data_IF_539846393591
#
_entry.id   IF_539846393591
#
_cell.length_a   1.000
_cell.length_b   1.000
_cell.length_c   1.000
_cell.angle_alpha   90.00
_cell.angle_beta   90.00
_cell.angle_gamma   90.00
#
_symmetry.space_group_name_H-M   'P 1'
#
loop_
_entity.id
_entity.type
_entity.pdbx_description
1 polymer ?
#
# COMPACT_ATOMS: atom_id res chain seq x y z
N UNK A 1 -0.45 -26.81 -3.93
CA UNK A 1 -0.35 -26.75 -5.05
C UNK A 1 -1.33 -25.87 -6.21
N UNK A 2 -2.48 -26.79 -5.63
CA UNK A 2 -3.97 -25.66 -6.35
C UNK A 2 -3.78 -24.08 -6.87
N UNK A 3 -2.94 -23.02 -5.30
CA UNK A 3 -2.92 -22.10 -5.78
C UNK A 3 -1.68 -21.61 -6.40
N UNK A 4 -0.62 -22.72 -7.12
CA UNK A 4 0.58 -21.97 -7.77
C UNK A 4 1.25 -23.30 -8.47
N UNK A 5 1.31 -23.74 -9.50
CA UNK A 5 1.26 -24.93 -10.85
C UNK A 5 2.60 -24.43 -10.82
N UNK A 6 3.32 -23.18 -10.57
CA UNK A 6 4.42 -23.41 -11.20
C UNK A 6 5.60 -23.74 -10.05
N UNK A 7 5.02 -23.96 -8.36
CA UNK A 7 6.19 -24.48 -7.60
C UNK A 7 6.62 -26.50 -8.07
N UNK A 8 6.18 -26.27 -8.88
CA UNK A 8 6.28 -27.97 -9.57
C UNK A 8 7.36 -28.34 -10.32
N UNK A 9 7.99 -27.49 -10.66
CA UNK A 9 9.29 -26.81 -11.65
C UNK A 9 10.08 -26.41 -10.69
N UNK A 10 10.58 -26.00 -9.68
CA UNK A 10 11.53 -25.58 -8.34
C UNK A 10 12.24 -26.69 -8.42
N UNK A 11 13.60 -26.91 -8.01
CA UNK A 11 14.26 -27.47 -7.45
C UNK A 11 14.28 -27.52 -5.83
N UNK A 12 13.39 -28.77 -5.82
CA UNK A 12 13.28 -29.32 -4.24
C UNK A 12 14.23 -28.70 -3.04
N UNK A 13 16.17 -29.24 -3.41
CA UNK A 13 17.03 -29.20 -2.64
C UNK A 13 16.91 -27.31 -2.45
N UNK A 14 16.68 -26.54 -3.67
CA UNK A 14 17.06 -25.15 -2.97
C UNK A 14 15.61 -24.65 -2.51
N UNK A 15 14.33 -25.50 -2.40
CA UNK A 15 13.69 -25.03 -1.45
C UNK A 15 13.93 -25.29 0.12
N UNK A 16 14.61 -26.43 -0.03
CA UNK A 16 14.64 -26.79 1.40
C UNK A 16 16.13 -26.40 2.35
N UNK A 17 16.23 -25.62 1.35
CA UNK A 17 17.96 -25.28 1.90
C UNK A 17 17.46 -23.86 2.16
N UNK A 18 16.92 -22.94 1.36
CA UNK A 18 16.11 -21.41 1.26
C UNK A 18 15.64 -21.53 2.74
N UNK A 19 14.65 -22.69 2.77
CA UNK A 19 13.62 -22.50 4.19
C UNK A 19 14.26 -23.14 5.65
N UNK A 20 15.31 -23.53 5.12
CA UNK A 20 16.27 -23.82 6.44
C UNK A 20 16.90 -22.29 6.74
N UNK A 21 17.30 -21.59 5.68
CA UNK A 21 18.19 -20.80 5.66
C UNK A 21 17.23 -19.64 6.87
N UNK A 22 16.42 -19.45 6.02
CA UNK A 22 14.93 -18.21 6.62
C UNK A 22 14.52 -18.22 8.01
N UNK A 23 14.55 -19.82 8.26
CA UNK A 23 13.94 -19.96 9.53
C UNK A 23 15.04 -19.79 10.77
N UNK A 24 16.58 -20.07 10.32
CA UNK A 24 17.67 -20.28 10.76
C UNK A 24 18.06 -18.78 11.43
N UNK A 25 17.89 -17.67 10.55
CA UNK A 25 17.48 -16.25 10.16
C UNK A 25 16.79 -15.43 10.80
N UNK A 26 16.05 -16.29 11.07
CA UNK A 26 14.13 -15.83 12.28
C UNK A 26 13.21 -14.87 11.15
N UNK A 27 13.66 -15.06 9.71
CA UNK A 27 12.62 -14.23 9.04
C UNK A 27 11.20 -14.73 9.03
N UNK A 28 10.08 -13.85 9.08
CA UNK A 28 8.91 -14.67 9.18
C UNK A 28 8.68 -15.37 7.89
N UNK A 29 8.44 -16.48 8.30
CA UNK A 29 8.29 -17.38 7.18
C UNK A 29 6.88 -17.59 6.79
N UNK A 30 6.28 -16.68 7.03
CA UNK A 30 4.25 -16.54 6.49
C UNK A 30 4.27 -15.83 4.98
N UNK A 31 4.98 -15.26 5.03
CA UNK A 31 5.42 -14.04 4.05
C UNK A 31 6.33 -14.44 3.10
N UNK A 32 7.04 -15.84 3.53
CA UNK A 32 7.84 -16.29 2.23
C UNK A 32 7.16 -17.51 1.67
N UNK A 33 6.07 -18.09 2.28
CA UNK A 33 5.27 -18.97 1.98
C UNK A 33 4.21 -18.48 0.80
N UNK A 34 4.10 -17.43 0.86
CA UNK A 34 3.20 -16.56 0.00
C UNK A 34 4.31 -15.79 -1.26
N UNK A 35 5.40 -15.72 -1.06
CA UNK A 35 6.35 -15.34 -1.76
C UNK A 35 7.67 -16.60 -2.77
N UNK A 36 6.75 -17.71 -3.40
CA UNK A 36 7.74 -18.85 -3.73
C UNK A 36 8.53 -18.48 -4.70
N UNK A 37 8.99 -17.15 -5.45
CA UNK A 37 9.99 -16.66 -5.85
C UNK A 37 11.37 -16.55 -5.09
N UNK A 38 11.18 -16.22 -3.44
CA UNK A 38 12.21 -16.71 -2.79
C UNK A 38 12.50 -17.97 -2.75
N UNK A 39 11.71 -18.59 -2.21
CA UNK A 39 12.23 -20.04 -2.18
C UNK A 39 12.67 -20.67 -3.31
N UNK A 40 12.54 -20.09 -4.78
CA UNK A 40 12.93 -20.61 -5.90
C UNK A 40 14.10 -20.11 -6.28
N UNK A 41 14.68 -18.43 -5.57
CA UNK A 41 15.99 -18.85 -5.71
C UNK A 41 17.20 -19.14 -5.32
N UNK A 42 18.38 -18.93 -6.24
CA UNK A 42 19.63 -19.95 -5.75
C UNK A 42 20.14 -19.58 -4.42
N UNK A 43 20.66 -20.30 -4.08
CA UNK A 43 20.56 -20.24 -2.42
C UNK A 43 21.70 -19.58 -2.14
N UNK A 44 22.65 -19.87 -2.74
CA UNK A 44 23.96 -18.55 -2.47
C UNK A 44 24.11 -17.18 -2.73
N UNK A 45 22.76 -16.87 -3.63
CA UNK A 45 22.40 -15.82 -4.24
C UNK A 45 21.40 -14.76 -3.47
N UNK A 46 20.42 -16.22 -2.59
CA UNK A 46 19.78 -15.87 -1.32
C UNK A 46 20.77 -15.41 0.12
N UNK A 47 21.68 -15.99 0.26
CA UNK A 47 22.83 -16.42 1.38
C UNK A 47 23.47 -14.63 0.93
N UNK A 48 24.07 -14.32 -0.08
CA UNK A 48 24.60 -12.85 -0.46
C UNK A 48 23.78 -11.79 -0.26
N UNK A 49 22.54 -11.71 -0.68
CA UNK A 49 21.77 -10.94 -0.57
C UNK A 49 21.43 -10.27 1.15
N UNK A 50 20.90 -11.34 1.73
CA UNK A 50 21.10 -11.45 2.81
C UNK A 50 21.92 -10.43 3.61
N UNK A 51 22.68 -10.93 3.64
CA UNK A 51 24.02 -10.57 4.26
C UNK A 51 24.29 -9.01 4.02
N UNK A 52 24.46 -9.34 2.70
CA UNK A 52 24.27 -7.76 1.70
C UNK A 52 23.48 -6.36 2.48
N UNK A 53 21.83 -6.71 2.74
CA UNK A 53 21.31 -5.99 3.02
C UNK A 53 21.26 -6.02 4.57
N UNK A 54 21.37 -7.28 5.31
CA UNK A 54 21.33 -6.78 6.84
C UNK A 54 22.51 -6.31 7.41
N UNK A 55 23.87 -5.86 6.73
CA UNK A 55 24.32 -5.13 7.11
C UNK A 55 23.95 -3.40 7.60
N UNK A 56 24.30 -3.39 9.09
CA UNK A 56 23.69 -2.18 10.06
C UNK A 56 23.88 -1.02 9.46
N UNK A 57 25.50 -1.36 8.40
CA UNK A 57 26.09 -0.11 7.90
C UNK A 57 25.90 0.39 6.42
N UNK A 58 24.72 -0.25 5.90
CA UNK A 58 24.35 -0.44 4.32
C UNK A 58 22.69 0.10 4.61
N UNK A 59 21.38 -1.58 5.11
CA UNK A 59 20.17 -1.20 5.08
C UNK A 59 19.68 -1.54 6.73
N UNK A 60 20.52 -2.48 7.14
CA UNK A 60 20.03 -3.17 8.35
C UNK A 60 18.67 -4.16 8.27
N UNK A 61 18.46 -5.40 8.95
CA UNK A 61 17.85 -6.57 9.10
C UNK A 61 16.44 -6.02 9.12
N UNK A 62 16.12 -4.75 9.65
CA UNK A 62 14.88 -4.41 9.84
C UNK A 62 14.08 -4.48 8.55
N UNK A 63 14.61 -3.83 7.35
CA UNK A 63 14.53 -3.81 5.53
C UNK A 63 13.95 -5.08 5.21
N UNK A 64 14.42 -6.08 5.40
CA UNK A 64 14.72 -8.03 5.36
C UNK A 64 12.91 -7.96 5.94
N UNK A 65 12.47 -7.58 7.42
CA UNK A 65 11.54 -7.83 8.13
C UNK A 65 10.13 -7.05 7.09
N UNK A 66 10.83 -5.96 6.86
CA UNK A 66 9.74 -5.09 6.16
C UNK A 66 9.58 -5.34 4.74
N UNK A 67 10.26 -5.88 4.29
CA UNK A 67 10.57 -6.38 2.44
C UNK A 67 10.98 -7.94 2.35
N UNK A 68 10.54 -8.96 2.79
CA UNK A 68 11.19 -10.16 2.53
C UNK A 68 11.59 -10.70 0.80
N UNK A 69 10.92 -10.12 0.17
CA UNK A 69 10.97 -9.70 -1.23
C UNK A 69 12.21 -9.42 -1.87
N UNK A 70 12.79 -8.72 -1.44
CA UNK A 70 14.52 -8.25 -1.31
C UNK A 70 15.22 -9.34 -1.68
N UNK A 71 15.21 -10.71 -0.95
CA UNK A 71 16.16 -11.57 -1.18
C UNK A 71 16.45 -12.37 -2.43
N UNK A 72 15.35 -12.10 -2.90
CA UNK A 72 15.04 -12.76 -4.48
C UNK A 72 16.06 -12.00 -5.42
N UNK A 73 16.36 -11.10 -5.22
CA UNK A 73 17.31 -9.91 -6.10
C UNK A 73 18.59 -9.67 -5.65
N UNK A 74 19.30 -10.06 -7.00
CA UNK A 74 20.65 -10.10 -7.00
C UNK A 74 21.62 -9.10 -6.07
N UNK A 75 22.35 -9.09 -5.35
CA UNK A 75 23.28 -7.96 -5.13
C UNK A 75 23.54 -7.15 -6.28
N UNK A 76 24.26 -7.64 -6.87
CA UNK A 76 25.05 -6.47 -8.49
C UNK A 76 23.66 -6.05 -8.83
N UNK A 77 22.81 -6.49 -8.60
CA UNK A 77 21.34 -5.30 -9.04
C UNK A 77 21.68 -4.21 -7.88
N UNK A 78 21.25 -4.24 -6.88
CA UNK A 78 21.09 -3.48 -5.65
C UNK A 78 22.42 -2.60 -5.71
N UNK A 79 23.63 -3.28 -5.94
CA UNK A 79 25.14 -2.25 -6.04
C UNK A 79 24.74 -0.98 -7.20
N UNK A 80 24.13 -2.17 -8.40
CA UNK A 80 24.07 -0.98 -9.79
C UNK A 80 23.13 0.38 -9.48
N UNK A 81 21.93 0.06 -8.94
CA UNK A 81 21.29 0.80 -8.91
C UNK A 81 21.83 1.88 -8.05
N UNK A 82 22.07 1.92 -6.61
CA UNK A 82 23.17 2.31 -6.07
C UNK A 82 24.27 3.46 -6.45
N UNK A 83 25.04 2.55 -7.53
CA UNK A 83 26.17 3.25 -8.37
C UNK A 83 25.32 4.46 -9.39
N UNK A 84 24.57 4.19 -9.85
CA UNK A 84 23.76 4.96 -11.51
C UNK A 84 22.27 5.76 -10.74
N UNK A 85 21.86 5.41 -9.42
CA UNK A 85 21.05 6.66 -8.87
C UNK A 85 21.36 6.78 -7.43
N UNK A 86 22.55 7.31 -7.30
CA UNK A 86 23.02 8.10 -5.94
C UNK A 86 21.76 9.01 -4.92
N UNK A 87 21.19 9.79 -6.02
CA UNK A 87 20.08 10.59 -5.37
C UNK A 87 18.93 9.64 -4.79
N UNK A 88 18.95 8.15 -4.61
CA UNK A 88 17.84 7.39 -4.16
C UNK A 88 18.09 7.59 -2.67
N UNK A 89 17.15 7.24 -1.84
CA UNK A 89 17.22 6.97 -0.25
C UNK A 89 17.32 5.27 -0.78
N UNK A 90 18.31 4.97 0.70
CA UNK A 90 18.60 3.59 0.84
C UNK A 90 17.12 2.66 0.30
N UNK A 91 15.92 3.17 1.07
CA UNK A 91 14.43 2.82 1.15
C UNK A 91 14.20 2.60 -0.40
N UNK A 92 14.15 3.54 -1.06
CA UNK A 92 13.88 3.73 -2.69
C UNK A 92 14.44 2.86 -3.87
N UNK A 93 16.21 2.63 -2.96
CA UNK A 93 17.15 1.92 -3.49
C UNK A 93 16.56 0.40 -3.94
N UNK A 94 16.20 -0.11 -2.91
CA UNK A 94 15.88 -1.28 -2.39
C UNK A 94 14.73 -1.58 -3.39
N UNK A 95 13.25 -1.12 -3.22
CA UNK A 95 12.09 -0.56 -3.93
C UNK A 95 12.43 -0.50 -5.20
N UNK A 96 13.12 -0.30 -6.44
CA UNK A 96 13.81 0.38 -7.34
C UNK A 96 14.07 -1.20 -8.03
N UNK A 97 15.19 -1.80 -6.85
CA UNK A 97 15.72 -3.51 -7.28
C UNK A 97 14.37 -4.69 -7.35
N UNK A 98 13.08 -4.11 -6.08
CA UNK A 98 12.26 -5.07 -6.01
C UNK A 98 11.63 -4.84 -7.60
N UNK A 99 11.47 -3.99 -8.02
CA UNK A 99 10.44 -3.17 -9.09
C UNK A 99 10.87 -4.42 -10.32
N UNK A 100 11.61 -4.79 -10.72
CA UNK A 100 12.40 -5.66 -11.87
C UNK A 100 12.37 -4.71 -12.97
N UNK A 101 12.89 -3.39 -13.10
CA UNK A 101 12.66 -2.46 -14.03
C UNK A 101 13.92 -2.17 -14.12
N UNK A 102 14.12 -1.78 -15.46
CA UNK A 102 15.86 -1.83 -16.00
C UNK A 102 15.96 -0.39 -15.45
N UNK A 103 17.68 -0.28 -14.94
CA UNK A 103 18.24 0.63 -14.23
C UNK A 103 18.02 2.06 -14.94
N UNK A 104 18.32 1.99 -16.43
CA UNK A 104 18.00 3.54 -17.17
C UNK A 104 16.53 3.89 -16.97
N UNK A 105 15.44 2.64 -17.07
CA UNK A 105 14.29 3.10 -16.98
C UNK A 105 14.10 3.99 -15.71
N UNK A 106 14.79 3.37 -14.35
CA UNK A 106 14.77 3.78 -12.72
C UNK A 106 15.02 5.38 -12.89
N UNK A 107 16.42 5.53 -13.75
CA UNK A 107 16.85 6.74 -13.84
C UNK A 107 15.65 7.50 -14.68
N UNK A 108 15.05 7.29 -15.49
CA UNK A 108 13.82 8.14 -16.04
C UNK A 108 13.02 8.58 -14.97
N UNK A 109 12.58 7.45 -14.38
CA UNK A 109 11.54 7.61 -13.37
C UNK A 109 12.12 9.03 -12.13
N UNK A 110 13.23 8.46 -11.55
CA UNK A 110 13.75 9.57 -11.30
C UNK A 110 13.58 11.07 -11.76
N UNK A 111 14.18 11.00 -12.87
CA UNK A 111 14.31 12.23 -13.27
C UNK A 111 12.81 13.29 -13.48
N UNK A 112 11.97 12.23 -14.01
CA UNK A 112 10.84 12.42 -13.95
C UNK A 112 10.05 12.89 -12.69
N UNK A 113 10.35 12.00 -11.72
CA UNK A 113 9.81 13.08 -10.31
C UNK A 113 10.56 14.06 -10.01
N UNK A 114 11.99 14.13 -10.31
CA UNK A 114 12.56 15.45 -9.72
C UNK A 114 12.39 16.62 -10.53
N UNK A 115 11.64 16.82 -11.95
CA UNK A 115 11.05 17.45 -12.57
C UNK A 115 10.18 18.15 -12.08
N UNK A 116 9.56 17.64 -11.62
CA UNK A 116 7.65 17.81 -10.72
C UNK A 116 7.65 17.36 -9.44
N UNK A 117 8.45 17.85 -8.59
CA UNK A 117 8.80 18.30 -7.41
C UNK A 117 8.21 16.90 -6.62
N UNK A 118 7.99 16.00 -7.22
CA UNK A 118 7.29 14.26 -6.62
C UNK A 118 8.36 14.16 -5.64
N UNK A 119 8.12 13.64 -4.77
CA UNK A 119 8.56 12.75 -3.87
C UNK A 119 8.54 11.56 -4.36
N UNK A 120 9.53 11.06 -4.77
CA UNK A 120 10.04 9.74 -4.88
C UNK A 120 9.79 8.43 -3.98
N UNK A 121 8.79 7.59 -3.93
CA UNK A 121 7.95 6.43 -3.45
C UNK A 121 7.88 5.14 -3.54
N UNK A 122 8.05 4.10 -3.02
CA UNK A 122 7.61 2.89 -3.81
C UNK A 122 6.52 2.57 -4.98
N UNK A 123 5.62 3.65 -4.65
CA UNK A 123 4.75 3.59 -5.60
C UNK A 123 5.10 3.86 -6.88
N UNK A 124 5.87 4.74 -7.26
CA UNK A 124 6.27 5.00 -8.71
C UNK A 124 7.30 4.16 -9.60
N UNK A 125 7.88 3.21 -8.71
CA UNK A 125 8.15 2.25 -9.36
C UNK A 125 7.64 1.18 -9.63
N UNK A 126 6.21 1.21 -9.85
CA UNK A 126 5.22 -0.05 -10.01
C UNK A 126 4.56 0.72 -11.76
N UNK A 127 4.64 1.76 -12.31
CA UNK A 127 4.53 2.42 -13.27
C UNK A 127 5.73 3.09 -14.14
N UNK A 128 5.52 3.12 -15.53
CA UNK A 128 6.42 3.52 -16.23
C UNK A 128 6.90 5.21 -16.36
N UNK A 129 7.73 5.33 -16.41
CA UNK A 129 7.96 6.63 -16.86
C UNK A 129 7.08 7.61 -17.06
N UNK A 130 6.46 7.25 -18.71
CA UNK A 130 5.54 7.71 -19.48
C UNK A 130 4.31 7.48 -18.27
N UNK A 131 3.91 6.95 -17.97
CA UNK A 131 2.84 6.31 -17.00
C UNK A 131 2.50 7.09 -15.86
N UNK A 132 3.44 7.42 -15.63
CA UNK A 132 4.05 8.46 -14.27
C UNK A 132 3.56 9.88 -14.51
N UNK A 133 4.51 10.39 -15.68
CA UNK A 133 3.90 11.53 -16.77
C UNK A 133 2.44 12.12 -16.57
N UNK A 134 2.17 11.24 -16.71
CA UNK A 134 0.48 10.80 -17.45
C UNK A 134 -0.25 11.74 -16.21
N UNK A 135 -0.10 10.55 -15.89
CA UNK A 135 -0.53 10.58 -13.71
C UNK A 135 -0.32 11.92 -12.96
N UNK A 136 1.02 12.66 -13.52
CA UNK A 136 1.19 14.05 -12.72
C UNK A 136 0.08 14.99 -13.84
N UNK A 137 -0.18 15.16 -14.66
CA UNK A 137 -0.54 15.57 -15.74
C UNK A 137 -2.01 15.53 -15.39
N UNK A 138 -2.96 14.40 -15.17
CA UNK A 138 -3.97 14.47 -14.72
C UNK A 138 -4.23 15.26 -13.41
N UNK A 139 -2.92 14.73 -12.24
CA UNK A 139 -3.60 15.65 -10.98
C UNK A 139 -2.90 17.31 -10.91
N UNK A 140 -2.29 17.61 -12.09
CA UNK A 140 -2.09 19.62 -12.52
C UNK A 140 -3.34 19.70 -12.65
N UNK A 141 -3.64 18.92 -13.72
CA UNK A 141 -5.09 19.54 -14.39
C UNK A 141 -6.55 19.67 -13.24
N UNK A 142 -6.24 18.82 -12.63
CA UNK A 142 -7.68 18.50 -11.79
C UNK A 142 -7.47 19.31 -10.04
N UNK A 143 -5.90 19.71 -9.82
CA UNK A 143 -5.50 20.74 -8.36
C UNK A 143 -5.31 19.13 -7.49
N UNK A 144 -4.99 18.19 -7.81
CA UNK A 144 -5.25 17.24 -7.16
C UNK A 144 -3.76 16.81 -6.73
N UNK A 145 -3.40 16.95 -5.23
CA UNK A 145 -2.02 16.79 -4.35
C UNK A 145 -1.49 15.32 -4.90
N UNK A 146 0.03 15.34 -5.55
CA UNK A 146 0.80 14.23 -6.25
C UNK A 146 1.59 14.09 -4.82
N UNK A 147 0.56 12.49 -4.15
CA UNK A 147 0.98 12.13 -3.28
C UNK A 147 1.27 10.29 -3.74
N UNK A 148 2.24 9.69 -3.14
CA UNK A 148 2.71 8.05 -3.25
C UNK A 148 1.72 7.30 -3.57
N UNK A 149 0.21 7.29 -3.24
CA UNK A 149 -1.21 6.48 -2.94
C UNK A 149 -1.41 6.71 -4.88
N UNK A 150 -1.18 7.59 -5.31
CA UNK A 150 -1.98 7.87 -6.89
C UNK A 150 -1.03 7.46 -7.47
N UNK A 151 0.30 6.77 -7.96
CA UNK A 151 0.63 5.95 -8.03
C UNK A 151 0.42 4.34 -8.35
N UNK A 152 -0.62 4.28 -6.88
CA UNK A 152 -0.95 2.93 -6.76
C UNK A 152 -1.96 2.55 -8.06
N UNK A 153 -2.45 3.25 -8.59
CA UNK A 153 -3.21 3.44 -9.98
C UNK A 153 -2.69 3.62 -11.00
N UNK A 154 -3.39 3.08 -12.35
CA UNK A 154 -3.52 3.28 -13.40
C UNK A 154 -3.48 4.82 -13.91
N UNK A 155 -3.09 5.70 -15.34
CA UNK A 155 -3.36 6.67 -15.56
C UNK A 155 -4.92 6.49 -16.02
N UNK A 156 -5.61 5.80 -16.47
CA UNK A 156 -6.84 5.58 -16.43
C UNK A 156 -7.25 5.39 -15.88
N UNK A 157 -7.14 4.76 -14.55
CA UNK A 157 -7.57 4.26 -13.30
C UNK A 157 -8.08 6.09 -12.20
N UNK A 158 -6.88 6.66 -12.40
CA UNK A 158 -6.90 7.92 -12.00
C UNK A 158 -7.40 8.77 -12.18
N UNK A 159 -8.32 8.73 -13.78
CA UNK A 159 -8.87 9.55 -14.57
C UNK A 159 -10.29 9.04 -14.33
N UNK A 160 -11.10 7.79 -14.47
CA UNK A 160 -11.93 7.20 -13.95
C UNK A 160 -12.64 8.15 -12.73
N UNK A 161 -11.22 7.68 -11.60
CA UNK A 161 -11.28 8.17 -10.23
C UNK A 161 -11.75 9.88 -10.14
N UNK A 162 -11.22 10.65 -10.72
CA UNK A 162 -11.44 12.31 -10.99
C UNK A 162 -13.15 12.48 -11.18
N UNK A 163 -12.98 11.60 -12.47
CA UNK A 163 -14.40 11.77 -13.30
C UNK A 163 -15.77 11.50 -12.47
N UNK A 164 -15.64 10.66 -11.09
CA UNK A 164 -16.38 10.23 -10.33
C UNK A 164 -16.71 11.04 -9.35
N UNK A 165 -15.32 11.40 -8.97
CA UNK A 165 -15.70 12.80 -7.69
C UNK A 165 -15.81 13.94 -8.50
N UNK A 166 -15.69 14.76 -9.11
CA UNK A 166 -16.56 15.46 -10.30
C UNK A 166 -17.75 15.44 -10.30
N UNK A 167 -18.59 14.36 -10.88
CA UNK A 167 -19.87 14.14 -10.92
C UNK A 167 -20.53 14.04 -9.37
N UNK A 168 -20.16 14.00 -7.94
CA UNK A 168 -20.84 13.25 -6.99
C UNK A 168 -20.27 14.80 -6.43
N UNK A 169 -19.55 15.69 -6.45
CA UNK A 169 -18.90 16.67 -5.81
C UNK A 169 -18.18 16.53 -4.37
N UNK A 170 -17.61 14.91 -4.57
CA UNK A 170 -16.41 14.98 -3.87
C UNK A 170 -15.07 15.55 -4.17
N UNK A 171 -14.17 16.00 -3.04
CA UNK A 171 -13.18 16.27 -2.71
C UNK A 171 -12.51 15.52 -2.51
N UNK A 172 -11.48 15.66 -3.53
CA UNK A 172 -10.23 14.46 -4.33
C UNK A 172 -9.18 14.31 -2.65
N UNK A 173 -8.79 13.40 -2.31
CA UNK A 173 -7.90 13.29 -1.41
C UNK A 173 -7.45 11.36 -1.39
N UNK A 174 -5.87 11.69 -0.65
CA UNK A 174 -4.89 10.51 -1.02
C UNK A 174 -5.56 9.29 -0.80
N UNK A 175 -6.71 9.35 0.24
CA UNK A 175 -7.14 8.10 0.41
C UNK A 175 -8.36 7.43 -0.79
N UNK A 176 -8.44 8.24 -1.47
CA UNK A 176 -9.54 7.42 -2.39
C UNK A 176 -8.43 6.91 -3.24
N UNK A 177 -7.34 7.19 -3.51
CA UNK A 177 -6.55 6.07 -4.27
C UNK A 177 -5.96 5.01 -3.70
N UNK A 178 -6.37 4.72 -2.61
CA UNK A 178 -6.19 3.38 -1.62
C UNK A 178 -7.26 2.62 -2.42
N UNK A 179 -8.88 2.67 -2.91
CA UNK A 179 -9.55 1.76 -3.09
C UNK A 179 -8.69 1.66 -4.97
N UNK A 180 -10.05 0.15 -5.21
CA UNK A 180 -10.13 0.30 -6.35
C UNK A 180 -11.52 1.47 -6.94
N UNK A 181 -11.65 1.89 -8.70
CA UNK A 181 -12.96 1.93 -8.89
C UNK A 181 -14.26 1.74 -8.51
N UNK A 182 -14.39 -0.09 -9.01
CA UNK A 182 -15.44 -0.77 -8.82
C UNK A 182 -16.11 0.05 -7.27
N UNK A 183 -14.68 -0.53 -6.42
CA UNK A 183 -15.32 0.24 -4.78
C UNK A 183 -15.42 1.34 -4.38
N UNK A 184 -14.81 2.23 -5.17
CA UNK A 184 -15.53 4.05 -5.39
C UNK A 184 -16.78 4.04 -5.07
N UNK A 185 -16.81 3.16 -6.47
CA UNK A 185 -18.42 3.44 -7.20
C UNK A 185 -19.66 2.99 -5.79
N UNK A 186 -19.12 1.94 -5.33
CA UNK A 186 -20.23 1.49 -4.70
C UNK A 186 -19.90 1.78 -3.19
N UNK A 187 -18.82 2.32 -2.65
CA UNK A 187 -19.07 3.17 -1.57
C UNK A 187 -19.79 4.61 -1.88
N UNK A 188 -19.64 4.81 -3.01
CA UNK A 188 -20.32 6.69 -3.30
C UNK A 188 -21.54 6.54 -3.32
N UNK A 189 -22.07 4.99 -3.72
CA UNK A 189 -23.76 4.14 -3.92
C UNK A 189 -24.03 4.21 -2.77
N UNK A 190 -23.28 3.20 -1.52
CA UNK A 190 -24.01 3.27 -0.21
C UNK A 190 -23.61 4.67 0.77
N UNK A 191 -23.32 5.47 0.40
CA UNK A 191 -23.24 7.06 1.02
C UNK A 191 -24.41 7.61 0.76
N UNK A 192 -24.83 7.55 -0.62
CA UNK A 192 -26.28 8.12 -0.89
C UNK A 192 -27.19 8.00 -0.33
N UNK A 193 -27.59 6.21 -0.71
CA UNK A 193 -28.37 5.62 0.26
C UNK A 193 -28.53 6.01 1.26
N UNK A 194 -27.29 5.97 1.96
CA UNK A 194 -27.70 6.54 3.58
C UNK A 194 -27.72 8.41 3.99
N UNK A 195 -27.55 9.04 2.94
CA UNK A 195 -27.45 10.17 3.17
C UNK A 195 -26.19 10.62 3.71
N UNK A 196 -25.44 10.05 3.43
CA UNK A 196 -23.95 10.43 4.28
C UNK A 196 -23.24 10.97 3.38
N UNK A 197 -22.31 12.20 4.09
CA UNK A 197 -21.58 13.24 3.21
C UNK A 197 -20.18 12.60 3.21
N UNK A 198 -19.85 12.55 1.55
CA UNK A 198 -19.01 11.45 1.57
C UNK A 198 -17.67 12.41 1.57
N UNK A 199 -16.86 12.22 2.37
CA UNK A 199 -15.17 12.71 3.03
C UNK A 199 -14.33 11.65 2.45
N UNK A 200 -13.07 12.38 3.02
CA UNK A 200 -12.28 11.45 2.72
C UNK A 200 -11.80 10.07 3.72
N UNK A 201 -12.50 10.15 4.63
CA UNK A 201 -12.58 9.34 5.84
C UNK A 201 -13.24 7.50 5.24
N UNK A 202 -14.54 8.52 4.44
CA UNK A 202 -15.47 7.31 3.66
C UNK A 202 -14.25 5.74 2.91
N UNK A 203 -13.57 6.26 2.55
CA UNK A 203 -12.72 5.62 1.45
C UNK A 203 -11.09 5.14 2.12
N UNK A 204 -11.67 4.66 3.98
CA UNK A 204 -10.62 3.96 4.24
C UNK A 204 -11.34 3.09 4.75
N UNK A 205 -12.71 2.74 4.44
CA UNK A 205 -13.39 1.67 4.74
C UNK A 205 -13.94 0.96 3.42
N UNK A 206 -14.05 -0.07 3.57
CA UNK A 206 -15.19 -1.17 2.01
C UNK A 206 -16.46 -0.78 2.47
N UNK A 207 -17.16 -1.05 1.22
CA UNK A 207 -18.11 -0.56 1.06
C UNK A 207 -19.62 -1.61 2.04
N UNK A 208 -19.06 -2.45 2.82
CA UNK A 208 -19.76 -3.53 3.50
C UNK A 208 -19.52 -2.97 5.23
N UNK A 209 -18.24 -2.48 5.30
CA UNK A 209 -17.67 -2.13 6.45
C UNK A 209 -18.16 -0.51 7.07
N UNK A 210 -18.82 0.39 5.69
CA UNK A 210 -19.90 1.44 6.25
C UNK A 210 -21.13 1.12 6.40
N UNK A 211 -21.72 -0.10 5.51
CA UNK A 211 -22.97 -0.40 6.19
C UNK A 211 -22.80 -1.06 7.55
N UNK A 212 -22.34 -1.70 7.83
CA UNK A 212 -22.00 -2.07 9.27
C UNK A 212 -22.17 -1.34 10.19
N UNK A 213 -21.09 -0.11 9.98
CA UNK A 213 -20.98 1.18 10.94
C UNK A 213 -22.47 1.83 10.40
N UNK A 214 -22.99 1.84 9.58
CA UNK A 214 -24.00 2.93 9.87
C UNK A 214 -25.43 2.19 10.29
N UNK A 215 -25.15 1.18 10.28
CA UNK A 215 -26.43 -0.11 11.12
C UNK A 215 -26.15 0.08 12.42
N UNK A 216 -24.83 0.20 13.31
CA UNK A 216 -24.67 0.41 14.47
C UNK A 216 -24.92 1.58 14.88
N UNK A 217 -24.17 2.60 14.27
CA UNK A 217 -25.16 4.71 14.55
C UNK A 217 -26.79 4.15 14.76
N UNK A 218 -27.23 4.09 13.87
CA UNK A 218 -28.52 3.80 13.18
C UNK A 218 -29.62 3.40 14.94
N UNK A 219 -29.01 2.12 15.07
CA UNK A 219 -29.52 1.20 16.01
C UNK A 219 -29.00 1.96 17.58
N UNK A 220 -27.93 2.97 17.91
CA UNK A 220 -27.91 3.08 19.01
C UNK A 220 -28.18 4.96 18.82
N UNK A 221 -29.00 5.18 18.17
CA UNK A 221 -29.40 7.02 17.53
C UNK A 221 -28.56 8.02 17.10
N UNK A 222 -27.26 7.47 17.08
CA UNK A 222 -26.18 8.08 16.78
C UNK A 222 -26.07 8.39 15.02
N UNK A 223 -25.49 9.76 14.96
CA UNK A 223 -25.69 10.48 13.44
C UNK A 223 -24.59 10.23 13.22
N UNK A 224 -24.40 9.24 11.93
CA UNK A 224 -23.33 9.09 10.79
C UNK A 224 -22.38 10.37 10.46
N UNK A 225 -21.44 10.32 10.61
CA UNK A 225 -20.66 11.62 10.11
C UNK A 225 -19.12 11.04 9.61
N UNK A 226 -18.16 11.56 8.96
CA UNK A 226 -17.12 11.16 8.46
C UNK A 226 -16.03 11.09 9.20
N UNK A 227 -16.56 11.61 10.79
CA UNK A 227 -15.29 11.02 11.80
C UNK A 227 -15.46 9.16 12.12
N UNK A 228 -16.69 9.20 12.12
CA UNK A 228 -16.53 7.69 12.83
C UNK A 228 -15.79 6.88 11.67
N UNK A 229 -15.91 6.86 10.39
CA UNK A 229 -14.98 5.87 9.91
C UNK A 229 -13.74 5.92 10.24
N UNK A 230 -13.06 7.08 11.10
CA UNK A 230 -11.72 6.51 11.41
C UNK A 230 -11.45 4.99 12.52
N UNK A 231 -12.66 5.06 12.94
CA UNK A 231 -13.11 3.06 13.67
C UNK A 231 -12.89 2.20 12.96
N UNK A 232 -12.67 0.94 13.34
CA UNK A 232 -14.04 0.12 12.70
C UNK A 232 -14.86 -0.12 13.51
N UNK A 233 -16.07 -0.75 12.85
CA UNK A 233 -17.15 -1.33 13.53
C UNK A 233 -17.14 -2.03 14.94
N UNK A 234 -15.99 -3.02 15.02
CA UNK A 234 -16.05 -3.76 16.44
C UNK A 234 -15.36 -2.56 17.76
N UNK A 235 -14.67 -1.71 17.07
CA UNK A 235 -13.81 -0.50 17.87
C UNK A 235 -15.03 0.63 18.07
N UNK A 236 -16.16 0.61 17.10
CA UNK A 236 -17.65 1.78 17.70
C UNK A 236 -18.51 1.18 18.76
N UNK A 237 -18.70 -0.70 18.31
CA UNK A 237 -19.72 -1.26 19.35
C UNK A 237 -18.65 -1.10 20.95
N UNK A 238 -17.60 -0.96 21.52
CA UNK A 238 -17.11 -1.30 22.39
C UNK A 238 -16.96 0.22 22.76
N UNK A 239 -17.07 0.90 22.21
CA UNK A 239 -16.88 2.42 22.69
C UNK A 239 -18.58 3.01 22.93
N UNK A 240 -19.23 2.69 22.20
CA UNK A 240 -21.00 2.09 22.48
C UNK A 240 -21.46 1.52 24.37
N UNK A 241 -20.53 0.42 24.22
CA UNK A 241 -21.12 -0.24 25.32
C UNK A 241 -19.89 0.66 25.91
N UNK A 242 -18.98 0.65 26.65
CA UNK A 242 -18.43 1.71 27.65
C UNK A 242 -19.05 2.83 27.48
N UNK A 243 -19.78 3.72 26.77
CA UNK A 243 -20.67 5.24 27.08
C UNK A 243 -21.43 4.03 27.87
N UNK A 244 -22.13 3.80 27.73
CA UNK A 244 -23.64 3.13 27.95
C UNK A 244 -23.57 2.57 29.54
N UNK A 245 -22.56 1.72 29.74
CA UNK A 245 -21.96 1.33 31.53
C UNK A 245 -21.92 1.95 31.89
N UNK A 246 -21.66 3.41 31.60
CA UNK A 246 -20.73 4.76 32.61
C UNK A 246 -21.69 5.84 32.20
N UNK A 247 -22.72 5.70 31.56
CA UNK A 247 -23.83 6.49 31.56
C UNK A 247 -23.79 7.91 30.83
N UNK A 248 -22.39 7.88 29.51
CA UNK A 248 -21.79 8.67 29.03
C UNK A 248 -23.33 8.96 27.41
N UNK A 249 -23.28 9.94 27.31
CA UNK A 249 -23.75 9.87 26.20
C UNK A 249 -22.71 10.23 24.97
N UNK A 250 -23.19 9.33 23.72
CA UNK A 250 -22.20 9.05 22.64
C UNK A 250 -22.61 10.55 21.92
N UNK A 251 -21.48 10.83 22.02
CA UNK A 251 -21.06 12.19 21.01
C UNK A 251 -20.36 12.25 20.07
N UNK A 252 -20.16 13.22 18.89
CA UNK A 252 -19.42 12.78 17.69
C UNK A 252 -17.84 13.01 18.35
N UNK A 253 -17.84 13.53 19.92
CA UNK A 253 -16.38 14.10 20.04
C UNK A 253 -15.56 12.38 20.67
N UNK A 254 -16.23 11.12 21.03
CA UNK A 254 -15.98 10.29 21.54
C UNK A 254 -15.34 9.40 20.08
N UNK A 255 -15.27 9.57 18.94
CA UNK A 255 -14.59 8.89 17.83
C UNK A 255 -13.69 9.87 17.67
N UNK A 256 -13.33 10.99 18.08
CA UNK A 256 -12.08 11.37 17.98
C UNK A 256 -11.18 11.11 18.58
N UNK A 257 -10.87 10.93 19.90
CA UNK A 257 -10.11 10.37 21.05
C UNK A 257 -9.38 9.18 20.49
N UNK A 258 -8.24 9.05 20.19
CA UNK A 258 -7.30 7.64 19.60
C UNK A 258 -6.79 7.44 21.24
N UNK A 259 -7.06 6.08 21.73
CA UNK A 259 -6.82 5.84 22.91
C UNK A 259 -5.09 5.69 23.12
#
# INVERSE_FOLDING_TARGET
IEKCPSILYLKIEAIKENWKFLNEKKINTRDVETCLHILSTDPEQLKKTYEYVSDENRYGKKYIEQRTSILSVPVERIQEIEEKCPELTRENILSAAISRKGVDEIKEIVRVCQKNEVKVTDGVFRRSATEIREIIRICQENGIEIIGSVFRRTATEVEEIVEICKKNGIKITGSIFLRRTSEIKEIVKVCQENEIEITGSVFLRTAEEIKEIVEICQKNGIKVIGTVFYKTADEIKKIIEVCQENEIEVTRSVFYRTA
#
